data_IF_682665857814
#
_entry.id   IF_682665857814
#
_cell.length_a   1.000
_cell.length_b   1.000
_cell.length_c   1.000
_cell.angle_alpha   90.00
_cell.angle_beta   90.00
_cell.angle_gamma   90.00
#
_symmetry.space_group_name_H-M   'P 1'
#
loop_
_entity.id
_entity.type
_entity.pdbx_description
1 polymer ?
#
# COMPACT_ATOMS: atom_id res chain seq x y z
N UNK A 1 19.57 61.19 17.56
CA UNK A 1 19.30 59.72 16.18
C UNK A 1 20.47 59.19 16.62
N UNK A 2 20.34 58.06 17.49
CA UNK A 2 21.66 57.13 17.40
C UNK A 2 21.54 55.66 16.79
N UNK A 3 22.56 55.25 16.11
CA UNK A 3 22.11 54.12 15.11
C UNK A 3 22.81 53.36 15.72
N UNK A 4 22.07 52.04 15.97
CA UNK A 4 22.15 50.55 16.66
C UNK A 4 22.83 49.54 15.68
N UNK A 5 24.22 49.85 15.67
CA UNK A 5 25.00 48.75 15.16
C UNK A 5 24.51 47.22 15.86
N UNK A 6 23.97 46.48 15.41
CA UNK A 6 23.95 44.85 16.12
C UNK A 6 25.22 44.51 15.09
N UNK A 7 25.68 44.53 16.07
CA UNK A 7 27.00 43.21 16.37
C UNK A 7 26.63 41.88 15.98
N UNK A 8 26.33 41.57 14.74
CA UNK A 8 26.24 39.98 15.03
C UNK A 8 27.42 39.44 15.65
N UNK A 9 27.63 38.37 17.06
CA UNK A 9 28.15 37.88 17.66
C UNK A 9 28.47 36.61 16.89
N UNK A 10 29.85 36.47 16.87
CA UNK A 10 30.59 35.17 16.20
C UNK A 10 30.00 33.93 16.85
N UNK A 11 29.51 33.56 18.16
CA UNK A 11 28.87 32.61 18.48
C UNK A 11 27.94 32.69 17.81
N UNK A 12 26.67 33.27 17.48
CA UNK A 12 25.42 32.73 16.68
C UNK A 12 25.77 32.65 15.39
N UNK A 13 26.99 33.11 14.82
CA UNK A 13 27.65 32.68 13.40
C UNK A 13 28.08 31.53 13.42
N UNK A 14 28.56 30.87 14.28
CA UNK A 14 29.35 29.55 14.53
C UNK A 14 27.87 28.20 15.08
N UNK A 15 27.07 28.89 15.69
CA UNK A 15 25.73 28.00 15.94
C UNK A 15 24.83 27.63 15.11
N UNK A 16 24.47 29.09 13.78
CA UNK A 16 24.10 29.33 12.86
C UNK A 16 24.79 27.83 11.68
N UNK A 17 26.20 28.34 11.62
CA UNK A 17 26.81 27.48 10.94
C UNK A 17 27.09 25.54 11.11
N UNK A 18 26.71 25.40 12.36
CA UNK A 18 26.95 24.06 12.53
C UNK A 18 25.81 23.54 12.15
N UNK A 19 24.09 24.44 12.96
CA UNK A 19 23.14 24.30 12.58
C UNK A 19 22.80 24.04 11.03
N UNK A 20 23.15 24.49 9.87
CA UNK A 20 22.92 24.31 8.39
C UNK A 20 23.87 23.18 7.79
N UNK A 21 25.07 22.48 8.89
CA UNK A 21 26.06 21.26 8.57
C UNK A 21 25.30 19.96 9.03
N UNK A 22 24.31 20.37 9.86
CA UNK A 22 23.31 19.01 10.66
C UNK A 22 22.58 18.75 9.20
N UNK A 23 21.67 20.04 9.00
CA UNK A 23 20.50 19.65 8.07
C UNK A 23 21.32 18.99 6.50
N UNK A 24 22.04 19.35 6.40
CA UNK A 24 23.09 19.00 5.12
C UNK A 24 23.32 17.61 4.93
N UNK A 25 22.84 16.59 6.08
CA UNK A 25 23.74 15.64 6.20
C UNK A 25 21.95 14.67 6.20
N UNK A 26 20.83 15.40 6.78
CA UNK A 26 19.76 14.84 6.84
C UNK A 26 19.12 15.05 5.43
N UNK A 27 19.12 13.68 4.48
CA UNK A 27 18.51 12.90 3.40
C UNK A 27 17.33 12.82 3.73
N UNK A 28 16.32 13.56 4.57
CA UNK A 28 14.78 12.98 4.76
C UNK A 28 14.19 12.41 2.94
N UNK A 29 14.40 11.39 2.77
CA UNK A 29 13.71 10.34 1.40
C UNK A 29 12.40 10.46 1.73
N UNK A 30 11.73 11.45 1.19
CA UNK A 30 9.95 10.93 1.16
C UNK A 30 10.19 9.68 0.08
N UNK A 31 10.08 9.02 0.24
CA UNK A 31 10.00 7.77 -0.13
C UNK A 31 8.35 7.53 -0.69
N UNK A 32 7.61 7.75 -2.26
CA UNK A 32 6.60 7.32 -2.71
C UNK A 32 5.76 6.39 -1.92
N UNK A 33 4.85 6.82 -0.91
CA UNK A 33 4.03 5.51 -0.59
C UNK A 33 3.28 4.72 -1.73
N UNK A 34 2.78 3.09 -1.76
CA UNK A 34 2.45 2.30 -2.53
C UNK A 34 0.92 3.04 -2.14
N UNK A 35 -0.20 2.97 -3.22
CA UNK A 35 -1.77 3.09 -2.64
C UNK A 35 -2.28 2.19 -3.47
N UNK A 36 -3.05 1.82 -2.29
CA UNK A 36 -4.71 0.95 -3.09
C UNK A 36 -5.30 1.63 -3.53
N UNK A 37 -5.78 1.61 -4.46
CA UNK A 37 -6.72 2.43 -5.30
C UNK A 37 -7.78 1.66 -5.25
N UNK A 38 -8.41 0.15 -5.16
CA UNK A 38 -9.86 -0.54 -5.64
C UNK A 38 -8.92 -1.90 -4.97
N UNK A 39 -10.30 -2.37 -4.34
CA UNK A 39 -10.00 -3.79 -3.60
C UNK A 39 -11.14 -4.47 -4.02
N UNK A 40 -11.36 -5.75 -4.58
CA UNK A 40 -12.45 -6.28 -5.13
C UNK A 40 -12.67 -7.46 -4.87
N UNK A 41 -13.41 -8.43 -4.33
CA UNK A 41 -14.45 -9.55 -3.72
C UNK A 41 -14.90 -10.23 -4.50
N UNK A 42 -14.12 -11.36 -5.20
CA UNK A 42 -15.31 -12.20 -6.08
C UNK A 42 -15.39 -13.55 -6.05
N UNK A 43 -16.56 -14.12 -5.08
CA UNK A 43 -17.22 -15.06 -4.22
C UNK A 43 -17.68 -16.06 -5.96
N UNK A 44 -17.15 -17.31 -5.62
CA UNK A 44 -17.49 -18.50 -6.59
C UNK A 44 -17.47 -19.90 -5.83
N UNK A 45 -18.28 -20.50 -6.41
CA UNK A 45 -18.30 -21.60 -6.07
C UNK A 45 -16.83 -22.72 -5.32
N UNK A 46 -16.16 -22.30 -6.52
CA UNK A 46 -14.92 -23.63 -6.51
C UNK A 46 -13.57 -22.23 -5.79
N UNK A 47 -13.62 -21.36 -5.91
CA UNK A 47 -12.98 -20.42 -5.16
C UNK A 47 -13.05 -19.22 -5.45
N UNK A 48 -13.06 -18.52 -3.97
CA UNK A 48 -12.88 -16.65 -4.17
C UNK A 48 -11.87 -16.04 -4.13
N UNK A 49 -11.75 -14.90 -5.29
CA UNK A 49 -10.86 -14.13 -6.04
C UNK A 49 -10.77 -12.74 -4.92
N UNK A 50 -9.60 -12.63 -4.10
CA UNK A 50 -9.19 -10.54 -3.37
C UNK A 50 -8.44 -10.50 -4.61
N UNK A 51 -8.96 -9.19 -5.50
CA UNK A 51 -7.97 -8.20 -6.05
C UNK A 51 -7.40 -6.90 -5.24
N UNK A 52 -6.37 -6.65 -5.35
CA UNK A 52 -5.99 -5.16 -5.00
C UNK A 52 -5.00 -4.65 -6.29
N UNK A 53 -6.10 -3.21 -6.00
CA UNK A 53 -5.50 -2.76 -7.32
C UNK A 53 -4.62 -1.85 -6.47
N UNK A 54 -3.32 -1.35 -7.04
CA UNK A 54 -2.44 0.14 -6.56
C UNK A 54 -1.62 0.77 -7.67
N UNK A 55 -1.66 1.81 -7.58
CA UNK A 55 -0.54 3.18 -8.33
C UNK A 55 1.04 2.39 -8.77
N UNK A 56 1.44 1.29 -7.82
CA UNK A 56 2.68 0.55 -8.18
C UNK A 56 2.85 -0.68 -7.64
N UNK A 57 3.73 -1.11 -7.95
CA UNK A 57 4.03 -2.83 -7.88
C UNK A 57 3.69 -3.01 -5.78
N UNK A 58 2.86 -3.89 -5.67
CA UNK A 58 2.97 -4.02 -4.19
C UNK A 58 3.92 -5.38 -3.18
N UNK A 59 4.64 -4.76 -2.43
CA UNK A 59 5.44 -5.63 -1.87
C UNK A 59 4.06 -6.40 -0.69
N UNK A 60 4.36 -7.90 -0.52
CA UNK A 60 3.50 -8.26 -0.13
C UNK A 60 4.22 -9.72 0.74
N UNK A 61 3.38 -9.98 2.01
CA UNK A 61 4.00 -11.43 2.77
C UNK A 61 2.94 -11.88 3.20
N UNK A 62 2.46 -13.59 2.83
CA UNK A 62 1.24 -14.37 2.69
C UNK A 62 1.99 -15.45 4.03
N UNK A 63 0.93 -15.57 4.98
CA UNK A 63 0.76 -16.99 5.65
C UNK A 63 -0.44 -17.00 6.44
N UNK A 64 -0.05 -18.33 6.34
CA UNK A 64 -1.74 -19.20 7.44
C UNK A 64 -1.54 -18.99 8.80
N UNK A 65 -2.59 -18.94 10.02
CA UNK A 65 -2.94 -19.22 11.19
C UNK A 65 -3.66 -19.89 11.26
N UNK A 66 -3.47 -21.16 12.03
CA UNK A 66 -4.78 -21.43 12.99
C UNK A 66 -5.07 -21.48 13.84
N UNK A 67 -6.25 -21.97 14.08
CA UNK A 67 -7.17 -21.58 15.61
C UNK A 67 -7.64 -20.13 15.68
N UNK A 68 -8.55 -19.91 14.83
CA UNK A 68 -9.35 -20.00 13.61
C UNK A 68 -8.31 -20.07 12.81
N UNK A 69 -9.14 -20.91 11.54
CA UNK A 69 -8.14 -20.74 10.33
C UNK A 69 -8.10 -18.91 9.55
N UNK A 70 -7.18 -18.88 8.79
CA UNK A 70 -7.04 -17.48 8.88
C UNK A 70 -5.84 -17.60 7.51
N UNK A 71 -6.16 -16.52 6.60
CA UNK A 71 -5.00 -16.36 5.80
C UNK A 71 -4.66 -14.76 6.35
N UNK A 72 -3.52 -14.36 6.37
CA UNK A 72 -2.90 -12.94 6.64
C UNK A 72 -2.38 -12.74 5.29
N UNK A 73 -2.37 -11.59 5.19
CA UNK A 73 -1.83 -10.69 3.69
C UNK A 73 -1.15 -9.42 4.06
N UNK A 74 0.18 -9.18 4.63
CA UNK A 74 1.22 -7.99 4.66
C UNK A 74 1.35 -7.50 3.80
N UNK A 75 1.22 -6.15 3.26
CA UNK A 75 1.26 -5.11 2.35
C UNK A 75 2.23 -4.28 2.80
N UNK A 76 3.50 -4.11 2.17
CA UNK A 76 4.86 -3.13 2.89
C UNK A 76 4.56 -1.99 1.59
N UNK A 77 4.75 -0.94 2.82
CA UNK A 77 5.07 -0.17 2.51
C UNK A 77 3.78 0.98 1.52
N UNK A 78 2.48 0.79 2.31
CA UNK A 78 1.34 1.26 2.15
C UNK A 78 0.75 1.63 3.20
N UNK A 79 -0.07 2.68 3.11
CA UNK A 79 -0.58 3.51 4.41
C UNK A 79 -2.44 3.02 4.16
N UNK A 80 -2.81 2.69 5.53
CA UNK A 80 -4.49 2.30 5.61
C UNK A 80 -5.11 3.27 5.23
N UNK A 81 -6.23 3.57 4.19
CA UNK A 81 -7.15 4.33 3.38
C UNK A 81 -8.24 3.49 3.61
N UNK A 82 -9.40 4.61 3.05
CA UNK A 82 -11.05 4.56 2.91
C UNK A 82 -11.29 3.11 2.22
N UNK A 83 -10.47 3.38 1.17
CA UNK A 83 -10.31 1.99 0.38
C UNK A 83 -10.43 0.82 0.96
N UNK A 84 -9.20 0.51 1.44
CA UNK A 84 -8.95 -0.97 2.16
C UNK A 84 -9.38 -1.00 3.71
N UNK A 85 -10.55 0.19 4.04
CA UNK A 85 -11.18 0.31 5.64
C UNK A 85 -12.91 -0.52 4.81
N UNK A 86 -12.85 0.06 3.84
CA UNK A 86 -14.45 -0.49 2.86
C UNK A 86 -14.15 -2.08 2.44
N UNK A 87 -13.06 -2.71 2.83
CA UNK A 87 -13.06 -4.20 2.04
C UNK A 87 -13.78 -4.88 2.85
N UNK A 88 -13.93 -5.16 4.31
CA UNK A 88 -14.61 -5.86 4.93
C UNK A 88 -16.24 -6.04 4.65
N UNK A 89 -16.65 -5.11 3.49
CA UNK A 89 -17.98 -4.55 3.77
C UNK A 89 -18.58 -5.60 2.31
N UNK A 90 -17.00 -5.94 1.45
CA UNK A 90 -17.56 -6.74 0.53
C UNK A 90 -17.72 -8.14 0.46
N UNK A 91 -17.32 -8.66 1.80
CA UNK A 91 -17.19 -9.96 2.52
C UNK A 91 -18.83 -10.54 2.04
N UNK A 92 -19.43 -10.96 1.57
CA UNK A 92 -20.74 -11.65 1.52
C UNK A 92 -20.83 -12.78 2.31
N UNK A 93 -22.12 -12.54 3.23
CA UNK A 93 -21.97 -13.58 3.86
C UNK A 93 -22.39 -15.12 3.69
N UNK A 94 -22.53 -15.46 1.71
CA UNK A 94 -22.63 -16.36 1.12
C UNK A 94 -21.73 -17.00 0.55
N UNK A 95 -20.05 -15.75 0.92
CA UNK A 95 -18.76 -16.50 0.41
C UNK A 95 -18.80 -17.68 1.08
N UNK A 96 -18.24 -19.05 0.42
CA UNK A 96 -17.91 -20.09 0.61
C UNK A 96 -16.67 -20.47 1.11
N UNK A 97 -16.46 -19.68 0.98
CA UNK A 97 -14.59 -19.74 1.76
C UNK A 97 -14.23 -18.90 2.78
N UNK A 98 -14.86 -17.35 2.97
CA UNK A 98 -14.03 -16.13 3.28
C UNK A 98 -15.23 -16.72 4.40
N UNK A 99 -15.51 -16.22 6.04
CA UNK A 99 -16.22 -15.89 6.90
C UNK A 99 -16.31 -14.43 7.12
N UNK A 100 -15.24 -13.93 7.48
CA UNK A 100 -14.86 -12.42 7.48
C UNK A 100 -13.71 -11.64 6.87
N UNK A 101 -13.62 -10.75 6.92
CA UNK A 101 -12.29 -9.93 6.50
C UNK A 101 -11.90 -8.52 7.96
N UNK A 102 -10.62 -8.59 7.82
CA UNK A 102 -10.22 -6.90 9.03
C UNK A 102 -9.39 -6.72 8.44
N UNK A 103 -9.06 -5.42 8.40
CA UNK A 103 -7.94 -4.52 7.31
C UNK A 103 -7.18 -3.93 8.82
N UNK A 104 -6.05 -3.50 8.79
CA UNK A 104 -5.95 -2.68 10.03
C UNK A 104 -4.36 -2.41 9.61
N UNK A 105 -3.65 -0.69 9.89
CA UNK A 105 -2.15 -0.48 9.65
C UNK A 105 -1.81 -1.44 10.85
N UNK A 106 -0.72 -2.06 11.18
CA UNK A 106 0.04 -2.97 11.60
C UNK A 106 1.22 -2.47 12.04
N UNK A 107 2.18 -1.69 11.06
CA UNK A 107 2.72 -0.75 11.98
C UNK A 107 3.64 0.17 11.09
N UNK A 108 3.86 1.18 10.84
CA UNK A 108 3.90 2.30 9.83
C UNK A 108 4.21 2.62 8.51
N UNK A 109 4.56 1.24 8.41
CA UNK A 109 4.71 1.00 6.64
C UNK A 109 3.62 -0.39 6.48
N UNK A 110 3.27 -1.30 7.09
CA UNK A 110 2.52 -2.13 6.91
C UNK A 110 1.33 -1.99 7.06
N UNK A 111 0.34 -2.47 5.97
CA UNK A 111 -1.66 -2.80 5.89
C UNK A 111 -1.09 -4.23 5.97
N UNK A 112 -1.99 -5.25 7.23
CA UNK A 112 -1.68 -5.91 7.34
C UNK A 112 -3.72 -6.34 6.71
N UNK A 113 -4.12 -7.46 5.97
CA UNK A 113 -5.17 -8.21 5.51
C UNK A 113 -5.63 -9.56 6.32
N UNK A 114 -6.62 -9.61 6.71
CA UNK A 114 -7.03 -10.94 7.62
C UNK A 114 -8.11 -11.55 7.29
N UNK A 115 -7.67 -12.86 6.66
CA UNK A 115 -9.15 -13.21 5.78
C UNK A 115 -9.58 -14.44 7.13
N UNK A 116 -10.22 -14.66 7.86
CA UNK A 116 -11.01 -15.77 8.61
C UNK A 116 -11.59 -16.81 7.63
N UNK A 117 -11.41 -17.88 7.83
CA UNK A 117 -11.74 -19.11 6.58
C UNK A 117 -12.85 -19.60 7.58
N UNK A 118 -13.77 -20.07 5.95
CA UNK A 118 -15.17 -21.51 7.14
C UNK A 118 -14.74 -22.94 6.61
N UNK A 119 -13.47 -23.26 5.79
CA UNK A 119 -12.80 -24.32 5.44
C UNK A 119 -11.54 -24.23 5.40
N UNK A 120 -10.58 -25.21 5.05
CA UNK A 120 -9.42 -25.01 5.04
C UNK A 120 -9.00 -24.92 3.21
N UNK A 121 -8.09 -23.72 3.03
CA UNK A 121 -7.97 -23.52 1.67
C UNK A 121 -6.31 -23.16 1.58
N UNK A 122 -5.70 -23.67 0.12
CA UNK A 122 -4.35 -23.21 -0.07
C UNK A 122 -4.33 -22.06 -0.76
N UNK A 123 -3.82 -20.91 -0.38
CA UNK A 123 -4.09 -19.38 -0.87
C UNK A 123 -2.99 -19.49 -1.64
N UNK A 124 -3.32 -18.93 -3.27
CA UNK A 124 -2.26 -18.51 -3.99
C UNK A 124 -1.97 -16.98 -3.80
N UNK A 125 -0.99 -16.80 -4.11
CA UNK A 125 -1.04 -14.21 -4.32
C UNK A 125 0.30 -14.91 -5.66
N UNK A 126 -0.76 -14.15 -6.47
CA UNK A 126 0.74 -13.38 -7.78
C UNK A 126 -0.18 -11.89 -7.79
N UNK A 127 1.58 -11.67 -8.14
CA UNK A 127 1.21 -10.18 -8.72
C UNK A 127 1.19 -9.91 -10.17
N UNK A 128 0.05 -8.77 -10.79
CA UNK A 128 0.29 -8.77 -12.10
C UNK A 128 0.87 -7.54 -12.44
N UNK A 129 1.73 -7.30 -13.55
CA UNK A 129 2.83 -6.42 -14.06
C UNK A 129 1.23 -5.77 -14.59
N UNK A 130 1.55 -4.03 -14.53
CA UNK A 130 0.90 -2.98 -15.58
C UNK A 130 1.33 -3.49 -16.83
N UNK A 131 -0.01 -3.89 -17.80
CA UNK A 131 0.09 -3.93 -18.67
C UNK A 131 -0.36 -2.82 -19.62
N UNK A 132 1.55 -1.78 -19.90
CA UNK A 132 1.17 -0.50 -21.21
C UNK A 132 0.72 -0.66 -22.40
N UNK A 133 -0.45 -1.54 -22.74
CA UNK A 133 -1.12 -1.27 -24.29
C UNK A 133 -0.43 -0.31 -24.57
N UNK A 134 0.86 -0.53 -24.87
CA UNK A 134 0.89 0.62 -26.58
C UNK A 134 0.45 0.33 -27.47
N UNK A 135 -0.71 0.94 -27.91
CA UNK A 135 -1.75 1.19 -28.80
C UNK A 135 -0.64 1.74 -29.99
N UNK A 136 -0.18 1.54 -30.59
CA UNK A 136 0.83 1.61 -31.98
C UNK A 136 -0.32 1.73 -32.92
N UNK A 137 -0.77 2.72 -33.20
CA UNK A 137 -2.08 3.02 -34.46
C UNK A 137 -0.90 2.80 -35.56
N UNK A 138 -0.95 1.63 -36.38
CA UNK A 138 -0.84 1.35 -37.73
C UNK A 138 -2.37 2.00 -38.56
N UNK A 139 -2.12 2.81 -39.08
CA UNK A 139 -3.47 3.36 -40.04
C UNK A 139 -3.57 1.81 -41.12
N UNK A 140 -4.37 1.40 -41.24
CA UNK A 140 -4.80 0.51 -41.56
C UNK A 140 -5.05 -0.98 -41.95
N UNK A 141 -5.88 -1.78 -40.58
CA UNK A 141 -6.23 -2.72 -40.02
C UNK A 141 -7.91 -2.94 -39.76
N UNK A 142 -8.75 -2.97 -40.74
CA UNK A 142 -10.12 -3.16 -40.51
C UNK A 142 -10.10 -4.32 -39.28
N UNK A 143 -10.81 -4.11 -38.32
CA UNK A 143 -11.61 -5.13 -37.71
C UNK A 143 -12.42 -6.32 -38.26
N UNK A 144 -11.73 -7.63 -37.77
CA UNK A 144 -12.64 -8.37 -38.00
C UNK A 144 -12.18 -9.45 -36.20
N UNK A 145 -13.79 -9.16 -35.90
CA UNK A 145 -14.19 -9.74 -34.23
C UNK A 145 -13.81 -8.68 -33.28
#
# INVERSE_FOLDING_TARGET
>A
MSGSNTAISRRRLLQGAGAMWLLSVSQVSLAAVSQVVAVRVWPASSYTRVTVESNRQLKYKQFALSNPERVVVDIEDVNLNSVLKGMAAQIRADDPFIKSARVGQFDPQTVRMVFELKQNVKPQLFALRHVHLHMRRSPGLKSVW
#
